data_IF_110482263224
#
_entry.id   IF_110482263224
#
_cell.length_a   1.000
_cell.length_b   1.000
_cell.length_c   1.000
_cell.angle_alpha   90.00
_cell.angle_beta   90.00
_cell.angle_gamma   90.00
#
_symmetry.space_group_name_H-M   'P 1'
#
loop_
_entity.id
_entity.type
_entity.pdbx_description
1 polymer ?
#
# COMPACT_ATOMS: atom_id res chain seq x y z
N UNK A 1 -0.15 -2.75 -15.09
CA UNK A 1 -1.46 -2.50 -14.55
C UNK A 1 -1.55 -2.64 -13.14
N UNK A 2 -2.97 -2.58 -12.37
CA UNK A 2 -2.66 -2.29 -11.11
C UNK A 2 -2.93 -3.58 -10.64
N UNK A 3 -3.01 -5.04 -11.24
CA UNK A 3 -2.62 -6.57 -10.74
C UNK A 3 -1.47 -6.67 -10.75
N UNK A 4 -0.26 -6.42 -11.83
CA UNK A 4 1.27 -6.47 -11.92
C UNK A 4 1.52 -5.83 -10.91
N UNK A 5 1.29 -4.34 -10.21
CA UNK A 5 1.88 -3.68 -9.66
C UNK A 5 2.18 -4.58 -8.22
N UNK A 6 0.53 -5.12 -8.20
CA UNK A 6 0.48 -5.74 -6.73
C UNK A 6 1.22 -7.03 -6.34
N UNK A 7 1.46 -7.58 -7.63
CA UNK A 7 1.93 -8.98 -8.16
C UNK A 7 3.30 -9.47 -7.84
N UNK A 8 4.41 -7.86 -8.62
CA UNK A 8 5.39 -7.34 -8.34
C UNK A 8 5.76 -7.49 -6.98
N UNK A 9 5.32 -6.74 -5.93
CA UNK A 9 5.34 -6.06 -4.96
C UNK A 9 5.32 -7.44 -3.98
N UNK A 10 4.32 -8.19 -4.19
CA UNK A 10 4.13 -9.80 -3.38
C UNK A 10 5.12 -10.42 -3.71
N UNK A 11 5.77 -10.51 -4.60
CA UNK A 11 6.81 -11.72 -4.87
C UNK A 11 8.38 -11.31 -4.97
N UNK A 12 8.38 -9.53 -4.31
CA UNK A 12 9.34 -9.51 -4.05
C UNK A 12 10.04 -10.13 -2.57
N UNK A 13 9.14 -10.74 -1.81
CA UNK A 13 8.92 -11.43 -0.76
C UNK A 13 9.89 -12.62 -0.98
N UNK A 14 10.79 -13.08 0.41
CA UNK A 14 11.22 -14.19 0.07
C UNK A 14 12.58 -14.10 -0.55
N UNK A 15 13.19 -12.42 -0.87
CA UNK A 15 14.31 -12.59 -1.63
C UNK A 15 13.68 -12.62 -2.99
N UNK A 16 12.64 -12.30 -3.64
CA UNK A 16 12.47 -12.41 -4.75
C UNK A 16 12.35 -13.52 -5.77
N UNK A 17 12.48 -14.50 -4.84
CA UNK A 17 12.94 -16.24 -5.48
C UNK A 17 11.46 -16.29 -6.32
N UNK A 18 10.19 -16.05 -6.32
CA UNK A 18 9.48 -16.25 -7.09
C UNK A 18 8.49 -17.58 -6.17
N UNK A 19 8.61 -18.03 -4.91
CA UNK A 19 7.97 -18.42 -3.93
C UNK A 19 7.96 -17.88 -2.94
N UNK A 20 6.26 -17.85 -2.44
CA UNK A 20 6.32 -17.43 -1.22
C UNK A 20 4.79 -18.27 -0.29
N UNK A 21 5.74 -18.38 0.51
CA UNK A 21 4.98 -19.60 1.75
C UNK A 21 3.54 -19.01 2.45
N UNK A 22 2.81 -19.51 2.36
CA UNK A 22 1.42 -18.79 2.57
C UNK A 22 1.13 -19.46 4.17
N UNK A 23 0.75 -18.35 4.88
CA UNK A 23 0.82 -18.08 6.03
C UNK A 23 -0.06 -19.61 6.93
N UNK A 24 0.64 -19.73 7.71
CA UNK A 24 0.01 -20.68 8.67
C UNK A 24 -1.38 -21.75 8.49
N UNK A 25 -2.35 -20.45 9.30
CA UNK A 25 -3.76 -20.32 8.97
C UNK A 25 -4.54 -21.00 7.55
N UNK A 26 -3.82 -20.56 6.55
CA UNK A 26 -4.40 -21.36 5.46
C UNK A 26 -3.50 -22.48 5.01
N UNK A 27 -3.33 -23.31 5.74
CA UNK A 27 -2.20 -24.50 5.60
C UNK A 27 -2.55 -25.17 6.51
N UNK A 28 -3.25 -25.02 7.69
CA UNK A 28 -3.48 -25.68 8.77
C UNK A 28 -5.18 -25.87 9.41
N UNK A 29 -6.18 -26.54 9.96
CA UNK A 29 -7.26 -26.73 9.84
C UNK A 29 -7.06 -26.28 11.67
N UNK A 30 -8.10 -25.43 12.20
CA UNK A 30 -8.12 -24.79 13.71
C UNK A 30 -7.86 -26.19 14.36
N UNK A 31 -7.79 -26.30 15.76
CA UNK A 31 -7.87 -27.44 17.08
C UNK A 31 -9.70 -28.13 16.85
N UNK A 32 -10.33 -27.09 16.41
CA UNK A 32 -11.95 -27.80 16.23
C UNK A 32 -12.48 -27.76 15.25
N UNK A 33 -11.22 -27.84 13.77
CA UNK A 33 -11.50 -28.34 12.34
C UNK A 33 -12.36 -26.88 11.79
N UNK A 34 -11.84 -25.74 12.85
CA UNK A 34 -12.10 -24.36 11.93
C UNK A 34 -11.36 -23.97 10.64
N UNK A 35 -11.95 -22.99 9.68
CA UNK A 35 -11.42 -22.81 8.53
C UNK A 35 -11.32 -21.25 8.29
N UNK A 36 -10.60 -20.77 8.23
CA UNK A 36 -10.29 -19.47 8.05
C UNK A 36 -11.16 -18.82 6.67
N UNK A 37 -12.21 -17.90 7.53
CA UNK A 37 -13.40 -17.14 7.26
C UNK A 37 -13.10 -15.94 6.13
N UNK A 38 -12.73 -15.51 5.06
CA UNK A 38 -12.05 -13.97 5.07
C UNK A 38 -13.40 -12.87 5.04
N UNK A 39 -14.24 -13.22 4.96
CA UNK A 39 -15.10 -12.80 5.36
C UNK A 39 -16.33 -12.53 6.78
N UNK A 40 -15.66 -13.08 7.82
CA UNK A 40 -15.54 -13.14 8.94
C UNK A 40 -15.20 -11.86 9.96
N UNK A 41 -16.01 -11.55 10.21
CA UNK A 41 -15.92 -10.39 12.00
C UNK A 41 -14.55 -10.42 12.76
N UNK A 42 -13.23 -10.45 12.29
CA UNK A 42 -12.21 -10.82 12.66
C UNK A 42 -11.74 -9.63 13.46
N UNK A 43 -11.61 -9.90 14.80
CA UNK A 43 -10.99 -9.00 15.44
C UNK A 43 -9.73 -7.79 14.92
N UNK A 44 -9.30 -6.46 15.26
CA UNK A 44 -8.10 -5.82 14.99
C UNK A 44 -6.94 -6.28 15.39
N UNK A 45 -5.95 -6.95 14.79
CA UNK A 45 -4.73 -7.43 15.39
C UNK A 45 -3.87 -6.12 15.49
N UNK A 46 -3.60 -5.61 14.04
CA UNK A 46 -2.70 -4.18 14.02
C UNK A 46 -2.86 -3.01 13.86
N UNK A 47 -2.26 -1.91 14.10
CA UNK A 47 -2.50 -0.25 13.54
C UNK A 47 -1.43 -0.25 12.62
N UNK A 48 -1.82 -0.15 11.32
CA UNK A 48 -0.60 0.57 10.87
C UNK A 48 -0.62 2.03 10.92
N UNK A 49 0.19 2.95 11.06
CA UNK A 49 0.32 4.22 10.55
C UNK A 49 1.24 4.68 9.66
N UNK A 50 1.04 5.00 8.72
CA UNK A 50 1.88 6.25 7.37
C UNK A 50 1.81 7.08 7.71
N UNK A 51 3.01 7.95 7.86
CA UNK A 51 3.04 9.28 7.59
C UNK A 51 4.04 9.41 6.24
N UNK A 52 2.96 10.30 5.08
CA UNK A 52 3.60 10.80 4.31
C UNK A 52 4.07 12.01 3.93
N UNK A 53 5.43 12.01 4.35
CA UNK A 53 6.10 13.09 4.30
C UNK A 53 6.65 14.31 2.96
N UNK A 54 7.14 13.84 2.19
CA UNK A 54 7.70 14.02 1.02
C UNK A 54 7.78 13.81 -0.32
N UNK A 55 7.85 15.00 -1.50
CA UNK A 55 8.03 13.72 -2.57
C UNK A 55 9.26 14.10 -2.91
N UNK A 56 10.12 13.66 -3.52
CA UNK A 56 11.54 13.89 -4.46
C UNK A 56 11.89 12.38 -5.31
N UNK A 57 12.71 13.26 -6.28
CA UNK A 57 13.81 12.19 -7.55
C UNK A 57 12.39 12.17 -8.50
N UNK A 58 11.13 13.13 -8.51
CA UNK A 58 10.55 12.78 -10.06
C UNK A 58 10.90 14.09 -10.72
N UNK A 59 11.69 14.95 -10.07
CA UNK A 59 12.52 16.00 -11.13
C UNK A 59 13.60 15.58 -11.89
N UNK A 60 14.09 14.52 -11.33
CA UNK A 60 15.08 13.50 -12.11
C UNK A 60 14.60 12.78 -13.03
N UNK A 61 13.32 12.63 -13.03
CA UNK A 61 12.79 11.85 -14.15
C UNK A 61 12.44 11.98 -15.43
N UNK A 62 11.41 13.20 -14.92
CA UNK A 62 11.19 14.11 -15.89
C UNK A 62 12.14 15.82 -16.65
N UNK A 63 11.85 15.80 -17.91
CA UNK A 63 12.66 16.88 -18.10
C UNK A 63 11.82 18.03 -17.90
N UNK A 64 12.40 19.31 -17.30
CA UNK A 64 11.28 20.50 -16.80
C UNK A 64 10.58 20.99 -17.82
N UNK A 65 10.51 20.55 -19.63
CA UNK A 65 9.63 21.38 -20.39
C UNK A 65 8.63 19.88 -20.45
N UNK A 66 8.52 18.90 -20.09
CA UNK A 66 7.82 17.82 -20.16
C UNK A 66 5.90 18.28 -19.75
N UNK A 67 5.91 18.96 -19.03
CA UNK A 67 4.79 20.06 -18.19
C UNK A 67 4.72 20.93 -18.93
N UNK A 68 3.66 22.13 -19.15
CA UNK A 68 3.78 23.89 -19.42
C UNK A 68 4.44 24.51 -19.11
N UNK A 69 5.19 24.87 -20.04
CA UNK A 69 6.53 25.69 -20.02
C UNK A 69 6.41 26.48 -18.49
N UNK A 70 7.42 25.77 -17.73
CA UNK A 70 7.62 26.58 -16.47
C UNK A 70 6.97 26.43 -15.12
N UNK A 71 5.69 25.31 -15.56
CA UNK A 71 5.26 24.82 -14.17
C UNK A 71 4.99 23.63 -13.96
N UNK A 72 5.32 23.96 -11.96
CA UNK A 72 5.54 22.34 -11.97
C UNK A 72 4.08 21.48 -12.14
N UNK A 73 3.82 20.45 -12.15
CA UNK A 73 2.35 19.92 -12.07
C UNK A 73 1.77 19.70 -10.61
N UNK A 74 0.28 19.06 -10.17
CA UNK A 74 -0.08 18.65 -9.14
C UNK A 74 0.28 17.38 -8.61
N UNK A 75 1.01 17.60 -7.14
CA UNK A 75 1.06 16.11 -6.75
C UNK A 75 0.14 16.00 -5.82
N UNK A 76 -0.53 14.58 -5.84
CA UNK A 76 -0.94 13.41 -4.73
C UNK A 76 -0.58 12.40 -4.16
N UNK A 77 -0.29 11.79 -3.39
CA UNK A 77 -0.17 10.36 -3.11
C UNK A 77 -1.04 9.06 -2.63
N UNK A 78 -1.27 8.36 -3.07
CA UNK A 78 -2.23 7.45 -2.49
C UNK A 78 -2.52 6.70 -2.12
N UNK A 79 -2.54 6.01 -0.03
CA UNK A 79 -1.78 4.68 0.12
C UNK A 79 -2.91 3.88 0.14
N UNK A 80 -2.16 2.46 -0.44
CA UNK A 80 -3.30 1.44 -0.63
C UNK A 80 -3.35 0.27 0.10
N UNK A 81 -3.87 -0.21 1.02
CA UNK A 81 -4.26 -1.68 1.49
C UNK A 81 -4.24 -2.80 1.28
N UNK A 82 -4.03 -4.02 0.57
CA UNK A 82 -4.28 -4.47 -0.52
C UNK A 82 -4.38 -5.85 0.68
N UNK A 83 -5.51 -6.97 0.75
CA UNK A 83 -5.46 -7.86 1.28
C UNK A 83 -7.42 -8.45 1.38
N UNK A 84 -7.70 -8.80 2.86
CA UNK A 84 -8.84 -9.33 2.96
C UNK A 84 -9.88 -8.01 2.47
N UNK A 85 -11.06 -8.20 2.30
CA UNK A 85 -12.20 -7.69 2.63
C UNK A 85 -11.71 -6.67 3.14
N UNK A 86 -12.19 -6.68 4.51
CA UNK A 86 -11.98 -6.14 5.52
C UNK A 86 -10.82 -5.18 5.60
N UNK A 87 -9.86 -5.41 5.18
CA UNK A 87 -8.66 -4.15 5.35
C UNK A 87 -8.30 -3.87 4.01
N UNK A 88 -9.22 -4.10 2.85
CA UNK A 88 -8.72 -3.27 1.75
C UNK A 88 -9.75 -1.86 1.42
N UNK A 89 -8.35 -0.41 1.56
CA UNK A 89 -8.73 0.57 1.75
C UNK A 89 -7.45 1.00 1.25
N UNK A 90 -8.24 2.60 0.68
CA UNK A 90 -7.47 3.23 -0.48
C UNK A 90 -7.43 4.87 0.28
N UNK A 91 -6.50 5.78 0.60
CA UNK A 91 -6.51 6.90 1.28
C UNK A 91 -5.68 7.72 0.25
N UNK A 92 -5.82 8.97 0.09
CA UNK A 92 -5.24 9.78 -0.64
C UNK A 92 -4.81 11.48 -0.36
N UNK A 93 -3.80 11.79 -0.07
CA UNK A 93 -3.11 13.22 0.45
C UNK A 93 -3.73 14.07 -0.41
N UNK A 94 -3.72 15.71 0.06
CA UNK A 94 -4.27 16.40 -0.01
C UNK A 94 -3.19 16.81 -1.72
N UNK A 95 -4.05 17.81 -2.41
CA UNK A 95 -3.32 18.14 -4.03
C UNK A 95 -2.20 19.35 -3.08
N UNK A 96 -0.86 19.07 -4.08
CA UNK A 96 0.02 20.11 -4.09
C UNK A 96 0.18 20.47 -5.18
N UNK A 97 -0.06 22.40 -5.17
CA UNK A 97 -0.37 22.75 -6.66
C UNK A 97 0.97 23.09 -7.34
N UNK A 98 1.51 23.33 -7.90
CA UNK A 98 2.93 23.83 -8.73
C UNK A 98 4.08 23.74 -7.42
N UNK A 99 4.23 22.47 -6.83
CA UNK A 99 5.35 22.36 -6.15
C UNK A 99 6.46 21.63 -6.58
N UNK A 100 7.66 21.64 -6.91
CA UNK A 100 8.73 20.77 -7.36
C UNK A 100 9.33 19.72 -6.39
N UNK A 101 8.39 20.29 -5.03
CA UNK A 101 9.31 19.65 -4.15
C UNK A 101 7.82 19.32 -2.62
N UNK A 102 7.09 18.60 -2.81
CA UNK A 102 5.78 18.48 -2.43
C UNK A 102 6.09 17.72 -0.92
N UNK A 103 5.22 18.74 -0.07
CA UNK A 103 5.68 18.37 1.18
C UNK A 103 4.24 18.15 1.98
N UNK A 104 3.72 17.21 2.21
CA UNK A 104 2.14 16.81 2.69
C UNK A 104 2.30 16.78 4.10
N UNK A 105 3.04 16.16 4.73
CA UNK A 105 3.22 15.63 6.02
C UNK A 105 1.82 15.09 6.67
N UNK A 106 1.38 14.62 6.07
CA UNK A 106 0.06 13.93 6.28
C UNK A 106 0.36 11.97 6.50
N UNK A 107 -0.48 12.46 8.46
CA UNK A 107 -0.60 10.72 9.00
C UNK A 107 -1.68 10.18 8.56
N UNK A 108 -1.55 8.77 7.56
CA UNK A 108 -2.61 8.28 7.67
C UNK A 108 -2.80 6.42 8.83
N UNK A 109 -3.90 5.92 9.73
CA UNK A 109 -3.87 5.23 10.36
C UNK A 109 -4.63 3.85 9.61
N UNK A 110 -4.25 2.57 9.49
CA UNK A 110 -4.46 1.63 9.22
C UNK A 110 -4.56 0.55 9.99
N UNK A 111 -6.02 -0.53 10.21
CA UNK A 111 -6.66 -0.95 11.48
C UNK A 111 -6.25 -2.12 10.56
N UNK A 112 -5.93 -2.94 10.78
CA UNK A 112 -5.41 -4.23 10.44
C UNK A 112 -5.85 -5.41 10.71
N UNK A 113 -7.18 -6.57 10.13
CA UNK A 113 -7.41 -7.40 10.80
C UNK A 113 -6.08 -8.80 10.40
N UNK A 114 -6.11 -8.53 9.12
CA UNK A 114 -5.33 -10.05 9.10
C UNK A 114 -3.61 -9.39 8.65
N UNK A 115 -2.91 -8.60 9.32
CA UNK A 115 -1.76 -8.20 8.92
C UNK A 115 -0.93 -9.11 7.92
N UNK A 116 -0.80 -10.64 8.25
CA UNK A 116 0.04 -11.59 7.67
C UNK A 116 -0.28 -11.65 6.20
N UNK A 117 -1.74 -11.61 5.50
CA UNK A 117 -1.62 -11.27 3.94
C UNK A 117 -1.93 -9.85 3.34
N UNK A 118 -1.71 -9.11 4.26
CA UNK A 118 -2.34 -7.44 3.84
C UNK A 118 -0.67 -6.93 3.20
N UNK A 119 -1.05 -6.00 2.12
CA UNK A 119 0.64 -5.87 1.47
C UNK A 119 0.16 -3.96 1.71
N UNK A 120 0.67 -3.03 1.61
CA UNK A 120 1.33 -1.88 1.85
C UNK A 120 1.81 -1.54 0.29
N UNK A 121 0.79 -0.76 -0.89
CA UNK A 121 1.29 -0.22 -1.92
C UNK A 121 1.22 1.07 -1.86
N UNK A 122 2.43 1.89 -2.28
CA UNK A 122 2.35 2.96 -2.77
C UNK A 122 2.40 3.97 -4.07
#
# INVERSE_FOLDING_TARGET
GRSLWLMHGFYKANGGCGYVKKPDFLLKTGPDGEVFYPTANVAVKKTLKVKVYMGDGWRMDFKQTHFDAYSPPDFYTRVGIAGVPADTVMKKTKAIEDDWTPVWNEEFTFTLTVPEIGFASD
#
